data_IF_353308443271
#
_entry.id   IF_353308443271
#
_cell.length_a   1.000
_cell.length_b   1.000
_cell.length_c   1.000
_cell.angle_alpha   90.00
_cell.angle_beta   90.00
_cell.angle_gamma   90.00
#
_symmetry.space_group_name_H-M   'P 1'
#
loop_
_entity.id
_entity.type
_entity.pdbx_description
1 polymer ?
#
# COMPACT_ATOMS: atom_id res chain seq x y z
N UNK A 1 3.39 2.28 -4.04
CA UNK A 1 2.38 2.00 -3.84
C UNK A 1 1.98 0.73 -2.42
N UNK A 2 1.06 0.91 -1.82
CA UNK A 2 1.17 -0.69 -0.59
C UNK A 2 -0.22 -1.03 -0.89
N UNK A 3 0.53 -2.42 -0.44
CA UNK A 3 -0.73 -3.36 -0.32
C UNK A 3 -0.99 -4.00 1.20
N UNK A 4 -2.32 -4.20 1.63
CA UNK A 4 -2.47 -4.76 3.07
C UNK A 4 -3.13 -6.25 2.41
N UNK A 5 -2.50 -7.45 3.35
CA UNK A 5 -3.07 -8.48 3.92
C UNK A 5 -3.33 -8.68 5.06
N UNK A 6 -4.58 -9.26 5.59
CA UNK A 6 -5.04 -9.76 6.96
C UNK A 6 -4.08 -11.28 7.16
N UNK A 7 -3.58 -11.03 8.02
CA UNK A 7 -3.03 -12.45 8.70
C UNK A 7 -2.94 -12.53 10.21
N UNK A 8 -2.59 -13.97 10.46
CA UNK A 8 -2.76 -14.06 11.61
C UNK A 8 -1.08 -14.05 12.11
N UNK A 9 -1.55 -14.40 13.90
CA UNK A 9 -0.23 -14.16 14.33
C UNK A 9 0.96 -14.80 14.23
N UNK A 10 0.87 -16.07 13.29
CA UNK A 10 2.05 -17.25 12.61
C UNK A 10 1.67 -16.89 11.22
N UNK A 11 2.49 -16.76 10.36
CA UNK A 11 2.67 -16.81 8.74
C UNK A 11 3.63 -17.60 8.72
N UNK A 12 3.23 -18.88 7.64
CA UNK A 12 4.27 -19.37 6.85
C UNK A 12 4.74 -19.18 5.75
N UNK A 13 6.17 -19.37 5.50
CA UNK A 13 6.87 -18.62 4.25
C UNK A 13 5.43 -19.30 2.98
N UNK A 14 4.76 -20.68 3.02
CA UNK A 14 4.01 -20.68 1.90
C UNK A 14 2.66 -19.69 2.07
N UNK A 15 1.97 -19.59 3.03
CA UNK A 15 1.11 -18.56 3.20
C UNK A 15 1.55 -17.08 2.62
N UNK A 16 2.96 -16.64 2.76
CA UNK A 16 3.11 -15.40 2.90
C UNK A 16 3.61 -15.30 1.54
N UNK A 17 3.92 -16.18 0.65
CA UNK A 17 4.04 -16.18 -0.55
C UNK A 17 2.49 -16.25 -1.42
N UNK A 18 1.27 -16.62 -1.05
CA UNK A 18 0.40 -17.10 -1.89
C UNK A 18 -0.36 -15.47 -1.18
N UNK A 19 -0.13 -14.74 -0.25
CA UNK A 19 -0.33 -13.57 -0.21
C UNK A 19 -0.17 -12.21 -1.19
N UNK A 20 1.64 -12.62 -1.67
CA UNK A 20 2.31 -11.92 -2.23
C UNK A 20 1.63 -11.95 -3.72
N UNK A 21 1.15 -12.89 -4.31
CA UNK A 21 0.85 -13.35 -5.63
C UNK A 21 -0.24 -13.29 -5.82
N UNK A 22 -1.10 -12.76 -4.44
CA UNK A 22 -2.93 -12.79 -4.44
C UNK A 22 -2.67 -11.23 -4.95
N UNK A 23 -2.05 -10.31 -3.53
CA UNK A 23 -2.42 -9.22 -3.46
C UNK A 23 -0.77 -7.86 -4.51
N UNK A 24 -0.16 -8.50 -4.78
CA UNK A 24 1.15 -7.61 -5.91
C UNK A 24 1.14 -8.32 -6.85
N UNK A 25 1.59 -9.76 -7.26
CA UNK A 25 1.95 -10.45 -8.41
C UNK A 25 0.87 -10.34 -9.54
N UNK A 26 -0.52 -10.09 -9.13
CA UNK A 26 -1.34 -9.96 -9.71
C UNK A 26 -1.56 -9.13 -10.26
N UNK A 27 -1.17 -7.77 -9.58
CA UNK A 27 -1.63 -6.48 -10.10
C UNK A 27 -0.10 -5.86 -10.57
N UNK A 28 0.77 -5.94 -10.51
CA UNK A 28 1.80 -5.41 -11.01
C UNK A 28 3.01 -6.74 -12.04
N UNK A 29 2.94 -7.91 -12.00
CA UNK A 29 3.63 -8.82 -12.30
C UNK A 29 4.98 -8.90 -11.37
N UNK A 30 5.89 -9.76 -12.46
CA UNK A 30 6.58 -9.99 -11.17
C UNK A 30 7.63 -9.22 -10.86
N UNK A 31 8.17 -8.75 -9.76
CA UNK A 31 9.34 -7.56 -9.82
C UNK A 31 10.69 -7.93 -10.16
N UNK A 32 11.35 -7.30 -11.10
CA UNK A 32 12.63 -7.38 -11.12
C UNK A 32 13.37 -7.88 -10.09
N UNK A 33 13.72 -7.33 -8.82
CA UNK A 33 14.42 -7.18 -7.81
C UNK A 33 13.63 -7.60 -6.68
N UNK A 34 14.00 -8.45 -5.41
CA UNK A 34 13.12 -8.29 -4.39
C UNK A 34 14.46 -7.43 -2.99
N UNK A 35 13.98 -6.16 -2.33
CA UNK A 35 14.94 -6.08 -1.22
C UNK A 35 14.17 -6.28 0.20
N UNK A 36 15.15 -6.54 0.68
CA UNK A 36 14.62 -7.35 2.48
C UNK A 36 15.74 -6.56 3.46
N UNK A 37 15.28 -6.21 4.36
CA UNK A 37 15.97 -5.71 5.73
C UNK A 37 17.43 -6.79 6.03
N UNK A 38 17.33 -7.69 5.38
CA UNK A 38 18.49 -8.62 5.69
C UNK A 38 19.35 -8.36 4.41
N UNK A 39 19.17 -7.35 3.43
CA UNK A 39 19.58 -7.83 2.38
C UNK A 39 21.13 -6.70 2.05
N UNK A 40 22.04 -7.50 1.89
CA UNK A 40 23.07 -6.70 2.38
C UNK A 40 23.60 -5.44 0.92
N UNK A 41 22.39 -4.97 -0.15
CA UNK A 41 22.48 -4.15 -0.89
C UNK A 41 21.86 -2.64 -0.18
N UNK A 42 21.26 -2.68 1.25
CA UNK A 42 20.60 -2.02 1.77
C UNK A 42 20.98 -0.83 1.42
N UNK A 43 20.35 0.75 0.99
CA UNK A 43 20.79 1.91 0.81
C UNK A 43 20.08 2.47 1.78
N UNK A 44 20.88 3.57 2.61
CA UNK A 44 20.50 4.32 3.89
C UNK A 44 19.56 5.40 3.51
N UNK A 45 19.77 6.01 1.70
CA UNK A 45 18.67 6.86 1.38
C UNK A 45 17.16 6.21 0.82
N UNK A 46 17.19 4.93 0.90
CA UNK A 46 15.82 4.29 0.12
C UNK A 46 15.67 4.28 1.47
N UNK A 47 16.39 3.46 2.29
CA UNK A 47 15.68 3.21 3.88
C UNK A 47 14.98 4.12 4.87
N UNK A 48 15.56 5.28 4.76
CA UNK A 48 14.84 6.56 5.38
C UNK A 48 13.41 6.88 4.84
N UNK A 49 13.43 7.15 3.22
CA UNK A 49 12.37 7.15 2.79
C UNK A 49 10.93 5.62 3.03
N UNK A 50 11.49 4.44 3.42
CA UNK A 50 10.85 3.59 3.60
C UNK A 50 10.42 3.49 4.97
N UNK A 51 11.02 3.83 5.78
CA UNK A 51 10.84 4.10 7.23
C UNK A 51 9.71 5.10 7.46
N UNK A 52 10.11 6.13 7.04
CA UNK A 52 9.48 7.14 7.17
C UNK A 52 7.59 6.68 6.83
N UNK A 53 7.63 6.17 5.35
CA UNK A 53 6.66 5.63 4.91
C UNK A 53 6.00 4.69 5.91
N UNK A 54 6.99 3.62 6.48
CA UNK A 54 6.16 2.58 7.11
C UNK A 54 5.69 3.09 8.37
N UNK A 55 5.85 3.99 9.14
CA UNK A 55 5.48 4.90 10.68
C UNK A 55 4.52 5.56 10.37
N UNK A 56 4.18 5.98 8.85
CA UNK A 56 2.77 6.53 8.96
C UNK A 56 1.66 5.22 8.53
N UNK A 57 2.19 4.38 7.58
CA UNK A 57 1.26 2.93 7.47
C UNK A 57 0.82 2.25 9.07
N UNK A 58 1.62 2.00 9.95
CA UNK A 58 1.71 1.67 11.14
C UNK A 58 0.83 2.65 11.98
N UNK A 59 0.98 3.95 11.77
CA UNK A 59 0.28 4.83 12.98
C UNK A 59 -1.42 4.82 12.46
N UNK A 60 -1.39 5.15 11.09
CA UNK A 60 -2.81 4.64 10.59
C UNK A 60 -3.64 2.98 10.78
N UNK A 61 -2.72 2.75 11.00
CA UNK A 61 -3.39 0.90 11.02
C UNK A 61 -3.66 0.31 12.87
N UNK A 62 -3.05 1.30 13.47
CA UNK A 62 -3.06 1.35 14.71
C UNK A 62 -4.18 2.35 14.85
N UNK A 63 -4.43 3.01 14.48
CA UNK A 63 -5.58 4.10 14.62
C UNK A 63 -6.97 3.41 14.47
N UNK A 64 -7.04 2.48 13.13
CA UNK A 64 -7.82 1.72 12.41
C UNK A 64 -8.23 0.38 13.59
N UNK A 65 -7.28 0.19 14.07
CA UNK A 65 -7.41 -1.32 14.89
C UNK A 65 -8.56 -0.54 16.21
N UNK A 66 -7.83 0.54 16.57
CA UNK A 66 -8.42 0.68 17.50
C UNK A 66 -9.93 1.42 17.89
N UNK A 67 -10.15 1.97 16.62
CA UNK A 67 -11.48 2.40 16.10
C UNK A 67 -12.33 1.17 16.45
N UNK A 68 -11.69 0.17 15.19
CA UNK A 68 -12.37 -1.03 15.17
C UNK A 68 -12.04 -2.35 15.59
N UNK A 69 -11.83 -2.72 16.70
CA UNK A 69 -10.95 -3.82 17.14
C UNK A 69 -11.49 -5.41 16.18
N UNK A 70 -13.00 -5.56 16.36
CA UNK A 70 -13.44 -7.05 15.46
C UNK A 70 -12.94 -7.15 14.07
N UNK A 71 -13.41 -5.63 13.68
CA UNK A 71 -13.69 -5.73 12.13
C UNK A 71 -12.48 -4.48 10.99
N UNK A 72 -11.23 -4.78 12.29
CA UNK A 72 -9.99 -3.69 11.63
C UNK A 72 -9.77 -4.38 9.79
N UNK A 73 -9.62 -5.78 9.97
CA UNK A 73 -9.61 -5.97 8.72
C UNK A 73 -10.64 -5.84 7.07
N UNK A 74 -11.61 -5.57 7.68
CA UNK A 74 -12.62 -5.50 7.07
C UNK A 74 -12.51 -3.91 6.30
N UNK A 75 -11.64 -3.08 7.12
CA UNK A 75 -11.45 -1.63 6.53
C UNK A 75 -9.87 -1.82 5.83
N UNK A 76 -9.54 -2.74 5.58
CA UNK A 76 -7.89 -3.04 5.04
C UNK A 76 -8.39 -2.01 4.06
N UNK A 77 -9.00 -2.67 2.86
CA UNK A 77 -9.23 -2.21 1.59
C UNK A 77 -9.47 -0.83 1.10
N UNK A 78 -10.09 0.26 2.47
CA UNK A 78 -10.35 1.49 2.67
C UNK A 78 -9.06 2.04 2.61
N UNK A 79 -8.26 1.77 3.82
CA UNK A 79 -6.93 2.22 4.09
C UNK A 79 -6.32 2.26 2.93
N UNK A 80 -5.72 1.19 2.57
CA UNK A 80 -5.10 0.61 1.21
C UNK A 80 -5.23 2.00 0.10
N UNK A 81 -6.57 1.73 0.03
CA UNK A 81 -7.26 3.38 -1.05
C UNK A 81 -6.87 4.16 -0.81
N UNK A 82 -7.49 4.67 0.96
CA UNK A 82 -6.97 6.44 1.10
C UNK A 82 -5.28 6.73 1.07
N UNK A 83 -4.55 5.79 1.47
CA UNK A 83 -3.18 6.22 1.37
C UNK A 83 -2.65 5.61 -0.11
N UNK A 84 -2.72 4.71 -1.04
CA UNK A 84 -2.64 4.69 -2.57
C UNK A 84 -3.00 6.15 -3.27
N UNK A 85 -4.17 6.70 -2.64
CA UNK A 85 -4.50 8.05 -3.12
C UNK A 85 -4.20 9.14 -2.60
N UNK A 86 -3.36 9.51 -1.64
CA UNK A 86 -2.94 10.47 -1.07
C UNK A 86 -1.93 11.33 -1.64
N UNK A 87 -1.56 12.21 -1.25
CA UNK A 87 -0.46 12.84 -2.80
C UNK A 87 0.45 12.86 -1.55
N UNK A 88 2.04 12.05 -2.24
CA UNK A 88 3.10 12.03 -0.85
C UNK A 88 4.29 13.85 -1.34
N UNK A 89 4.04 14.18 -0.37
CA UNK A 89 4.43 15.64 -0.32
C UNK A 89 6.04 15.42 -1.15
N UNK A 90 7.23 14.42 -1.33
CA UNK A 90 8.15 14.27 -1.85
C UNK A 90 8.11 14.52 -3.26
N UNK A 91 6.98 13.31 -4.10
CA UNK A 91 6.48 13.29 -5.09
C UNK A 91 5.99 14.34 -5.84
N UNK A 92 4.96 15.00 -4.85
CA UNK A 92 3.78 15.71 -5.45
C UNK A 92 2.96 15.16 -6.41
N UNK A 93 2.73 13.60 -5.86
CA UNK A 93 1.97 12.59 -7.27
C UNK A 93 1.72 11.53 -6.12
N UNK A 94 0.14 10.78 -6.01
CA UNK A 94 -0.42 10.11 -5.66
C UNK A 94 0.36 8.44 -6.02
N UNK A 95 0.43 7.65 -5.28
CA UNK A 95 0.89 5.91 -5.75
C UNK A 95 0.02 5.68 -6.69
N UNK A 96 -0.57 5.69 -6.60
CA UNK A 96 -1.60 5.24 -7.88
C UNK A 96 -1.11 5.96 -9.65
N UNK A 97 -1.05 7.24 -9.05
CA UNK A 97 -0.59 7.78 -10.44
C UNK A 97 0.71 7.59 -10.93
N UNK A 98 1.90 7.26 -9.63
CA UNK A 98 3.13 7.25 -10.07
C UNK A 98 3.02 5.77 -11.10
N UNK A 99 2.26 4.47 -10.45
CA UNK A 99 2.13 3.42 -10.40
C UNK A 99 1.84 3.14 -11.76
N UNK A 100 0.54 2.96 -11.79
CA UNK A 100 -0.68 3.16 -12.90
C UNK A 100 -0.38 4.17 -14.18
N UNK A 101 0.42 5.01 -13.88
CA UNK A 101 0.06 6.41 -14.85
C UNK A 101 -1.39 6.83 -14.76
N UNK A 102 -2.27 6.29 -13.97
CA UNK A 102 -3.89 7.02 -14.01
C UNK A 102 -4.49 6.77 -12.83
N UNK A 103 -4.95 7.86 -11.90
CA UNK A 103 -5.86 7.85 -11.10
C UNK A 103 -7.02 6.74 -11.05
N UNK A 104 -7.34 6.11 -9.65
CA UNK A 104 -8.11 5.06 -9.55
C UNK A 104 -9.78 5.72 -10.08
N UNK A 105 -11.01 5.00 -10.64
CA UNK A 105 -12.07 5.46 -10.82
C UNK A 105 -13.09 5.55 -9.85
N UNK A 106 -12.81 6.42 -9.01
CA UNK A 106 -14.18 6.79 -7.77
C UNK A 106 -15.07 7.19 -8.63
N UNK A 107 -16.57 7.21 -7.56
CA UNK A 107 -17.89 6.93 -8.36
C UNK A 107 -17.62 8.30 -8.22
N UNK A 108 -17.25 9.71 -7.86
CA UNK A 108 -17.08 10.95 -8.46
C UNK A 108 -16.05 11.42 -9.40
N UNK A 109 -15.26 10.57 -9.53
CA UNK A 109 -14.91 10.61 -11.48
C UNK A 109 -15.32 9.72 -12.68
N UNK A 110 -16.67 9.44 -12.13
CA UNK A 110 -17.66 8.36 -13.33
C UNK A 110 -18.01 9.90 -13.90
N UNK A 111 -18.45 10.71 -13.07
CA UNK A 111 -19.91 11.56 -13.83
C UNK A 111 -18.40 12.66 -14.60
N UNK A 112 -18.38 12.31 -16.13
CA UNK A 112 -17.51 13.18 -16.70
C UNK A 112 -18.48 14.49 -17.05
N UNK A 113 -17.86 15.93 -17.11
CA UNK A 113 -18.13 16.99 -17.54
C UNK A 113 -19.17 17.58 -16.52
N UNK A 114 -18.80 18.97 -16.86
CA UNK A 114 -18.82 20.52 -17.44
C UNK A 114 -17.94 21.10 -16.32
N UNK A 115 -16.85 21.99 -15.84
CA UNK A 115 -17.13 23.27 -16.58
C UNK A 115 -15.61 23.89 -17.05
N UNK A 116 -15.88 24.91 -17.78
CA UNK A 116 -14.80 25.54 -18.44
C UNK A 116 -14.56 26.66 -17.49
#
# INVERSE_FOLDING_TARGET
MVHFAPAPDTVTGEHTARLFVDGVFRHHGLPETFISDRDPTDNPQTDGQTERVNQVLEDTLRSVCAAAPRTWSERLPVVEFALNNAVHASTGFTPFYLNEMRHPRVPLTLRGGTES
#
